data_IF_927732108796
#
_entry.id   IF_927732108796
#
_cell.length_a   1.000
_cell.length_b   1.000
_cell.length_c   1.000
_cell.angle_alpha   90.00
_cell.angle_beta   90.00
_cell.angle_gamma   90.00
#
_symmetry.space_group_name_H-M   'P 1'
#
loop_
_entity.id
_entity.type
_entity.pdbx_description
1 polymer ?
#
# COMPACT_ATOMS: atom_id res chain seq x y z
N UNK A 1 -26.50 -40.66 -14.43
CA UNK A 1 -24.90 -41.62 -14.47
C UNK A 1 -24.11 -40.71 -13.44
N UNK A 2 -23.66 -42.35 -13.04
CA UNK A 2 -21.91 -42.31 -11.75
C UNK A 2 -20.96 -41.13 -11.48
N UNK A 3 -20.50 -40.68 -10.77
CA UNK A 3 -18.82 -40.34 -10.87
C UNK A 3 -18.01 -41.45 -11.69
N UNK A 4 -18.45 -42.22 -12.20
CA UNK A 4 -17.80 -42.90 -12.75
C UNK A 4 -17.25 -42.33 -14.15
N UNK A 5 -18.40 -42.16 -14.66
CA UNK A 5 -18.31 -41.45 -16.34
C UNK A 5 -17.53 -40.22 -16.47
N UNK A 6 -17.48 -39.38 -15.64
CA UNK A 6 -16.86 -38.20 -15.17
C UNK A 6 -15.53 -38.65 -14.96
N UNK A 7 -14.85 -39.93 -14.07
CA UNK A 7 -13.48 -40.01 -13.73
C UNK A 7 -13.40 -40.80 -14.97
N UNK A 8 -13.94 -41.27 -15.82
CA UNK A 8 -13.89 -41.97 -17.29
C UNK A 8 -13.28 -40.97 -18.61
N UNK A 9 -14.13 -39.70 -18.23
CA UNK A 9 -14.28 -38.66 -19.11
C UNK A 9 -12.75 -38.01 -18.23
N UNK A 10 -12.62 -37.42 -17.60
CA UNK A 10 -10.95 -36.59 -16.82
C UNK A 10 -10.00 -37.67 -17.29
N UNK A 11 -10.09 -39.35 -17.12
CA UNK A 11 -8.94 -40.11 -17.67
C UNK A 11 -8.77 -40.56 -19.31
N UNK A 12 -9.63 -40.09 -19.64
CA UNK A 12 -9.76 -40.36 -21.12
C UNK A 12 -8.89 -38.83 -21.62
N UNK A 13 -9.45 -37.63 -21.36
CA UNK A 13 -8.81 -36.60 -21.33
C UNK A 13 -7.21 -36.11 -20.89
N UNK A 14 -6.93 -36.82 -19.72
CA UNK A 14 -5.72 -37.21 -18.88
C UNK A 14 -4.69 -37.52 -20.38
N UNK A 15 -5.30 -38.91 -20.59
CA UNK A 15 -4.77 -40.16 -21.47
C UNK A 15 -4.69 -39.39 -23.03
N UNK A 16 -5.42 -38.84 -23.32
CA UNK A 16 -5.61 -38.39 -24.84
C UNK A 16 -6.24 -36.87 -25.13
N UNK A 17 -5.20 -35.96 -24.75
CA UNK A 17 -6.00 -34.18 -24.60
C UNK A 17 -6.43 -33.50 -25.71
N UNK A 18 -5.96 -34.45 -27.14
CA UNK A 18 -6.23 -34.24 -28.39
C UNK A 18 -7.66 -34.84 -28.90
N UNK A 19 -8.46 -35.51 -27.98
CA UNK A 19 -9.52 -36.33 -28.39
C UNK A 19 -11.07 -35.18 -28.44
N UNK A 20 -10.45 -34.05 -27.79
CA UNK A 20 -11.47 -33.18 -27.77
C UNK A 20 -10.84 -31.59 -28.10
N UNK A 21 -11.83 -30.90 -28.64
CA UNK A 21 -11.37 -29.70 -28.89
C UNK A 21 -10.90 -28.56 -27.68
N UNK A 22 -10.08 -27.48 -27.51
CA UNK A 22 -10.16 -26.76 -26.54
C UNK A 22 -11.00 -26.54 -26.08
N UNK A 23 -11.87 -26.03 -26.72
CA UNK A 23 -13.33 -25.19 -26.45
C UNK A 23 -13.92 -26.14 -25.30
N UNK A 24 -13.92 -27.33 -25.58
CA UNK A 24 -14.97 -28.55 -24.94
C UNK A 24 -14.20 -29.12 -23.56
N UNK A 25 -12.77 -28.88 -23.39
CA UNK A 25 -12.13 -29.00 -22.64
C UNK A 25 -11.84 -27.84 -21.39
N UNK A 26 -12.08 -26.33 -21.95
CA UNK A 26 -12.53 -25.79 -21.03
C UNK A 26 -13.84 -25.63 -20.59
N UNK A 27 -14.84 -25.75 -21.37
CA UNK A 27 -16.56 -25.69 -20.82
C UNK A 27 -16.39 -27.13 -19.31
N UNK A 28 -15.83 -27.93 -20.02
CA UNK A 28 -15.56 -29.14 -18.63
C UNK A 28 -14.71 -28.40 -17.56
N UNK A 29 -13.80 -27.87 -17.56
CA UNK A 29 -13.14 -27.43 -16.03
C UNK A 29 -13.85 -26.24 -15.99
N UNK A 30 -14.79 -25.25 -16.41
CA UNK A 30 -15.55 -24.57 -15.83
C UNK A 30 -17.04 -25.44 -14.80
N UNK A 31 -17.36 -26.51 -16.08
CA UNK A 31 -17.99 -27.24 -15.11
C UNK A 31 -17.81 -27.60 -13.97
N UNK A 32 -16.75 -28.06 -13.80
CA UNK A 32 -15.53 -28.60 -12.33
C UNK A 32 -15.91 -27.94 -11.38
N UNK A 33 -15.51 -26.51 -11.90
CA UNK A 33 -15.56 -25.61 -10.95
C UNK A 33 -16.84 -24.93 -10.14
N UNK A 34 -18.12 -25.15 -11.20
CA UNK A 34 -19.40 -24.86 -10.89
C UNK A 34 -20.01 -26.06 -9.94
N UNK A 35 -19.61 -27.16 -10.61
CA UNK A 35 -19.66 -28.24 -9.29
C UNK A 35 -18.76 -28.63 -7.91
N UNK A 36 -17.69 -27.91 -7.74
CA UNK A 36 -17.07 -27.94 -6.66
C UNK A 36 -17.80 -26.92 -5.67
N UNK A 37 -17.86 -25.37 -6.52
CA UNK A 37 -18.51 -24.57 -5.62
C UNK A 37 -20.00 -24.93 -5.17
N UNK A 38 -21.02 -25.56 -5.68
CA UNK A 38 -21.96 -26.05 -5.71
C UNK A 38 -21.87 -26.99 -4.33
N UNK A 39 -21.40 -27.76 -4.29
CA UNK A 39 -20.74 -28.81 -3.58
C UNK A 39 -20.24 -28.40 -2.00
N UNK A 40 -19.48 -27.41 -2.00
CA UNK A 40 -19.40 -26.64 -1.10
C UNK A 40 -20.28 -25.64 -0.44
N UNK A 41 -21.29 -25.12 -1.13
CA UNK A 41 -22.30 -24.37 -0.64
C UNK A 41 -23.87 -25.37 0.11
N UNK A 42 -23.18 -26.36 0.18
CA UNK A 42 -24.15 -27.64 0.28
C UNK A 42 -25.17 -28.12 -0.79
N UNK A 43 -25.58 -26.75 -1.93
CA UNK A 43 -26.48 -26.56 -2.83
C UNK A 43 -26.63 -28.08 -3.52
N UNK A 44 -27.76 -28.55 -3.46
CA UNK A 44 -28.53 -29.61 -4.46
C UNK A 44 -28.10 -29.14 -5.94
N UNK A 45 -28.42 -29.58 -7.44
CA UNK A 45 -28.40 -28.78 -8.38
C UNK A 45 -29.91 -28.80 -8.75
N UNK A 46 -30.75 -28.95 -7.81
CA UNK A 46 -32.19 -28.41 -7.87
C UNK A 46 -32.04 -26.82 -7.09
N UNK A 47 -31.82 -26.79 -6.13
CA UNK A 47 -31.58 -25.91 -5.29
C UNK A 47 -30.66 -24.24 -6.32
N UNK A 48 -29.82 -24.88 -6.99
CA UNK A 48 -29.35 -23.88 -7.81
C UNK A 48 -29.49 -23.24 -8.70
N UNK A 49 -30.66 -24.56 -9.74
CA UNK A 49 -31.69 -24.40 -11.11
C UNK A 49 -32.35 -23.37 -10.52
N UNK A 50 -33.14 -23.55 -9.38
CA UNK A 50 -34.07 -22.80 -8.74
C UNK A 50 -33.56 -21.24 -8.33
N UNK A 51 -32.02 -21.39 -7.75
CA UNK A 51 -30.97 -19.87 -7.53
C UNK A 51 -31.21 -19.47 -8.95
N UNK A 52 -31.01 -19.75 -10.44
CA UNK A 52 -30.86 -18.82 -11.49
C UNK A 52 -32.27 -18.73 -11.99
N UNK A 53 -33.15 -19.44 -11.80
CA UNK A 53 -34.72 -18.69 -12.16
C UNK A 53 -34.88 -17.89 -11.40
N UNK A 54 -34.56 -17.41 -10.11
CA UNK A 54 -34.95 -16.29 -9.24
C UNK A 54 -33.73 -15.48 -10.25
N UNK A 55 -33.04 -15.11 -10.53
CA UNK A 55 -31.90 -13.88 -10.90
C UNK A 55 -32.77 -13.88 -12.13
N UNK A 56 -33.58 -14.49 -12.82
CA UNK A 56 -34.23 -14.39 -14.54
C UNK A 56 -33.56 -15.13 -15.24
N UNK A 57 -32.75 -15.87 -15.30
CA UNK A 57 -32.32 -16.43 -15.99
C UNK A 57 -32.02 -18.36 -16.08
N UNK A 58 -33.20 -18.89 -15.77
CA UNK A 58 -33.28 -20.47 -15.53
C UNK A 58 -32.68 -21.07 -16.05
N UNK A 59 -31.49 -21.94 -15.46
CA UNK A 59 -30.55 -23.19 -15.63
C UNK A 59 -31.77 -24.25 -15.24
N UNK A 60 -32.28 -25.04 -16.07
CA UNK A 60 -32.84 -26.11 -15.56
C UNK A 60 -31.61 -26.94 -15.07
N UNK A 61 -32.56 -28.19 -13.96
CA UNK A 61 -31.20 -29.09 -12.97
C UNK A 61 -31.11 -29.95 -14.01
N UNK A 62 -31.83 -30.24 -15.19
CA UNK A 62 -31.36 -31.08 -16.15
C UNK A 62 -30.05 -30.91 -16.76
N UNK A 63 -29.96 -29.43 -17.26
CA UNK A 63 -28.71 -28.98 -18.08
C UNK A 63 -27.47 -29.21 -16.74
N UNK A 64 -27.71 -28.61 -15.79
CA UNK A 64 -27.00 -28.35 -14.60
C UNK A 64 -26.05 -29.52 -14.65
N UNK A 65 -26.77 -31.10 -14.57
CA UNK A 65 -26.76 -32.05 -14.76
C UNK A 65 -25.78 -32.84 -15.71
N UNK A 66 -26.21 -32.15 -16.95
CA UNK A 66 -25.35 -32.41 -18.35
C UNK A 66 -23.80 -31.72 -18.22
N UNK A 67 -23.95 -30.75 -17.84
CA UNK A 67 -22.93 -29.74 -17.88
C UNK A 67 -21.76 -30.38 -16.61
N UNK A 68 -21.97 -30.62 -15.56
CA UNK A 68 -21.52 -31.24 -14.95
C UNK A 68 -21.01 -32.79 -14.50
N UNK A 69 -21.54 -33.05 -15.51
CA UNK A 69 -20.93 -34.46 -16.11
C UNK A 69 -20.52 -34.95 -17.51
N UNK A 70 -20.13 -33.25 -18.05
CA UNK A 70 -19.08 -33.21 -19.20
C UNK A 70 -20.33 -33.78 -20.24
N UNK A 71 -21.34 -34.06 -20.46
CA UNK A 71 -22.54 -34.52 -21.55
C UNK A 71 -22.68 -33.06 -22.25
N UNK A 72 -22.43 -31.76 -21.59
CA UNK A 72 -22.67 -30.68 -22.49
C UNK A 72 -21.39 -30.27 -22.52
N UNK A 73 -20.59 -30.15 -23.82
CA UNK A 73 -19.32 -29.52 -24.16
C UNK A 73 -19.74 -27.67 -23.63
N UNK A 74 -20.58 -27.46 -23.78
CA UNK A 74 -20.56 -25.80 -23.79
C UNK A 74 -21.42 -24.98 -22.64
N UNK A 75 -21.19 -23.99 -22.42
CA UNK A 75 -21.22 -23.38 -21.20
C UNK A 75 -20.65 -21.37 -22.26
N UNK A 76 -21.39 -20.72 -21.91
CA UNK A 76 -21.84 -19.41 -22.56
C UNK A 76 -21.61 -18.56 -21.49
N UNK A 77 -20.71 -17.26 -22.05
CA UNK A 77 -20.59 -15.87 -20.70
C UNK A 77 -21.53 -15.78 -19.82
N UNK A 78 -23.21 -15.80 -20.45
CA UNK A 78 -24.13 -15.64 -19.58
C UNK A 78 -24.51 -16.52 -18.55
N UNK A 79 -24.82 -17.71 -18.84
CA UNK A 79 -24.31 -18.71 -17.99
C UNK A 79 -23.34 -19.20 -16.79
N UNK A 80 -22.05 -18.43 -17.05
CA UNK A 80 -21.30 -18.50 -16.15
C UNK A 80 -21.56 -17.21 -15.11
N UNK A 81 -22.07 -15.99 -15.65
CA UNK A 81 -22.13 -15.21 -14.88
C UNK A 81 -22.94 -15.21 -13.81
N UNK A 82 -24.54 -15.90 -14.43
CA UNK A 82 -25.79 -16.21 -13.25
C UNK A 82 -25.21 -17.26 -12.23
N UNK A 83 -24.66 -18.20 -13.06
CA UNK A 83 -24.00 -19.20 -11.84
C UNK A 83 -23.30 -18.79 -11.17
N UNK A 84 -22.62 -17.62 -11.22
CA UNK A 84 -21.24 -17.43 -10.44
C UNK A 84 -22.16 -16.63 -9.27
N UNK A 85 -23.66 -15.88 -9.63
CA UNK A 85 -23.95 -14.60 -9.12
C UNK A 85 -25.21 -16.09 -8.01
N UNK A 86 -25.45 -17.01 -8.23
CA UNK A 86 -26.34 -17.61 -8.09
C UNK A 86 -25.60 -18.84 -6.62
N UNK A 87 -24.49 -18.88 -7.26
CA UNK A 87 -23.08 -19.22 -6.17
C UNK A 87 -22.87 -18.58 -4.97
N UNK A 88 -22.81 -17.03 -5.29
CA UNK A 88 -22.37 -16.24 -4.21
C UNK A 88 -20.90 -16.39 -4.63
N UNK A 89 -20.29 -16.21 -5.74
CA UNK A 89 -18.97 -16.46 -6.22
C UNK A 89 -18.09 -15.62 -7.21
N UNK A 90 -16.95 -15.40 -7.24
CA UNK A 90 -16.76 -14.31 -8.47
C UNK A 90 -16.57 -15.10 -9.95
N UNK A 91 -17.07 -14.63 -10.53
CA UNK A 91 -17.22 -15.20 -12.17
C UNK A 91 -15.52 -16.35 -12.20
N UNK A 92 -14.39 -15.26 -11.72
CA UNK A 92 -13.14 -15.61 -12.24
C UNK A 92 -13.26 -17.40 -11.72
N UNK A 93 -13.35 -17.43 -10.53
CA UNK A 93 -13.83 -18.78 -9.71
C UNK A 93 -14.22 -19.87 -10.62
N UNK A 94 -15.51 -19.65 -11.31
CA UNK A 94 -16.06 -20.66 -12.14
C UNK A 94 -14.89 -21.00 -13.67
N UNK A 95 -14.70 -19.41 -14.18
CA UNK A 95 -13.61 -19.81 -15.09
C UNK A 95 -12.29 -20.58 -14.55
N UNK A 96 -11.41 -20.28 -13.74
CA UNK A 96 -10.38 -21.02 -13.44
C UNK A 96 -9.81 -21.45 -11.96
N UNK A 97 -9.51 -22.77 -11.66
CA UNK A 97 -9.32 -23.78 -10.53
C UNK A 97 -8.44 -22.97 -9.65
N UNK A 98 -8.43 -21.47 -9.64
CA UNK A 98 -7.29 -20.91 -8.42
C UNK A 98 -6.95 -21.77 -7.26
N UNK A 99 -5.75 -21.72 -6.77
CA UNK A 99 -5.57 -22.05 -5.47
C UNK A 99 -5.62 -24.20 -5.49
N UNK A 100 -6.31 -24.70 -6.52
CA UNK A 100 -6.39 -25.96 -7.10
C UNK A 100 -5.50 -26.38 -7.80
N UNK A 101 -5.13 -25.89 -8.57
CA UNK A 101 -4.05 -26.20 -9.82
C UNK A 101 -3.31 -25.39 -10.05
N UNK A 102 -1.70 -25.86 -10.26
CA UNK A 102 -0.77 -24.71 -10.55
C UNK A 102 -0.27 -24.09 -11.94
N UNK A 103 -0.64 -24.87 -12.90
CA UNK A 103 -1.16 -24.54 -14.19
C UNK A 103 -2.57 -25.05 -15.11
N UNK A 104 -2.99 -24.00 -15.76
CA UNK A 104 -4.44 -24.42 -16.44
C UNK A 104 -3.99 -23.91 -18.12
N UNK A 105 -4.54 -24.40 -19.46
CA UNK A 105 -4.62 -24.19 -20.50
C UNK A 105 -5.70 -23.33 -20.70
N UNK A 106 -5.22 -22.28 -20.98
CA UNK A 106 -6.23 -20.86 -20.75
C UNK A 106 -6.44 -20.49 -22.30
N UNK A 107 -6.10 -20.45 -23.27
CA UNK A 107 -5.67 -20.63 -24.70
C UNK A 107 -5.35 -21.82 -25.49
N UNK A 108 -5.65 -22.06 -26.82
CA UNK A 108 -5.66 -23.46 -27.29
C UNK A 108 -3.60 -23.58 -27.05
N UNK A 109 -3.40 -24.15 -26.50
CA UNK A 109 -2.13 -24.89 -26.54
C UNK A 109 -0.72 -23.80 -25.84
N UNK A 110 -1.67 -22.69 -24.75
CA UNK A 110 -0.73 -22.10 -23.90
C UNK A 110 -1.36 -22.53 -22.70
N UNK A 111 -0.31 -22.66 -21.20
CA UNK A 111 -0.40 -22.48 -20.39
C UNK A 111 -0.22 -21.10 -19.29
N UNK A 112 -0.55 -21.25 -18.15
CA UNK A 112 -0.40 -20.32 -16.73
C UNK A 112 -0.80 -20.60 -15.85
N UNK A 113 -0.50 -19.92 -14.38
CA UNK A 113 -1.18 -19.69 -13.46
C UNK A 113 -2.81 -19.54 -13.58
N UNK A 114 -3.70 -20.00 -12.68
CA UNK A 114 -4.96 -19.60 -13.31
C UNK A 114 -4.55 -17.95 -12.80
N UNK A 115 -4.13 -18.00 -11.19
CA UNK A 115 -4.00 -16.31 -10.79
C UNK A 115 -3.39 -15.36 -11.84
N UNK A 116 -2.83 -15.70 -12.96
CA UNK A 116 -1.97 -14.74 -13.99
C UNK A 116 -2.81 -14.87 -15.01
N UNK A 117 -3.93 -15.62 -15.22
CA UNK A 117 -4.71 -15.34 -16.23
C UNK A 117 -5.72 -14.72 -15.94
N UNK A 118 -6.54 -14.67 -14.49
CA UNK A 118 -7.26 -14.07 -13.73
C UNK A 118 -6.91 -12.29 -14.02
N UNK A 119 -5.21 -12.32 -13.45
CA UNK A 119 -5.51 -10.74 -13.90
C UNK A 119 -4.96 -10.17 -15.30
N UNK A 120 -4.73 -10.99 -15.79
CA UNK A 120 -4.68 -10.63 -17.27
C UNK A 120 -6.22 -10.47 -17.88
N UNK A 121 -7.48 -11.16 -17.35
CA UNK A 121 -8.65 -10.95 -17.78
C UNK A 121 -9.32 -9.94 -17.04
N UNK A 122 -8.51 -9.25 -15.76
CA UNK A 122 -8.69 -8.03 -14.98
C UNK A 122 -8.30 -7.19 -15.65
N UNK A 123 -7.31 -6.76 -16.68
CA UNK A 123 -6.69 -6.06 -17.16
C UNK A 123 -5.57 -5.35 -16.00
N UNK A 124 -5.21 -6.00 -15.55
CA UNK A 124 -3.86 -6.02 -13.94
C UNK A 124 -2.37 -5.94 -14.85
N UNK A 125 -2.76 -6.82 -16.01
CA UNK A 125 -1.31 -7.22 -16.57
C UNK A 125 -1.28 -7.98 -18.23
N UNK A 126 -0.84 -7.57 -18.76
CA UNK A 126 -0.93 -8.40 -20.41
C UNK A 126 -0.40 -9.65 -20.29
N UNK A 127 -0.89 -10.03 -21.42
CA UNK A 127 -0.37 -11.82 -21.81
C UNK A 127 1.35 -11.44 -22.12
N UNK A 128 2.33 -12.21 -21.42
CA UNK A 128 3.76 -12.28 -21.00
C UNK A 128 4.45 -11.40 -20.38
N UNK A 129 3.50 -10.34 -20.07
CA UNK A 129 3.89 -9.03 -19.12
C UNK A 129 3.18 -7.97 -18.56
N UNK A 130 4.03 -7.00 -18.03
CA UNK A 130 3.08 -5.68 -17.36
C UNK A 130 2.44 -4.94 -18.27
N UNK A 131 1.35 -4.58 -17.65
CA UNK A 131 0.93 -3.15 -18.64
C UNK A 131 1.85 -2.05 -17.96
N UNK A 132 2.19 -1.69 -18.79
CA UNK A 132 2.72 -0.23 -19.00
C UNK A 132 1.89 0.95 -18.54
N UNK A 133 0.97 1.75 -17.68
CA UNK A 133 -0.15 2.39 -17.60
C UNK A 133 -0.23 3.32 -18.48
N UNK A 134 -0.68 2.86 -19.41
CA UNK A 134 -1.23 4.02 -20.67
C UNK A 134 -2.52 4.40 -20.61
N UNK A 135 -2.99 5.71 -20.66
CA UNK A 135 -4.60 6.21 -20.68
C UNK A 135 -4.92 5.44 -22.21
N UNK A 136 -4.31 4.50 -23.02
CA UNK A 136 -4.72 3.91 -24.23
C UNK A 136 -5.68 3.04 -23.83
N UNK A 137 -5.97 2.37 -23.41
CA UNK A 137 -7.02 1.08 -22.68
C UNK A 137 -7.87 1.60 -21.87
N UNK A 138 -9.19 1.07 -21.61
CA UNK A 138 -10.16 1.54 -20.74
C UNK A 138 -10.06 0.32 -19.31
N UNK A 139 -9.72 -0.83 -19.33
CA UNK A 139 -9.87 -1.21 -18.23
C UNK A 139 -8.23 -1.38 -17.50
N UNK A 140 -7.46 -1.05 -18.16
CA UNK A 140 -5.83 -0.66 -17.42
C UNK A 140 -5.86 0.49 -16.84
N UNK A 141 -6.09 1.01 -17.66
CA UNK A 141 -6.48 2.57 -16.95
C UNK A 141 -6.97 2.92 -15.73
N UNK A 142 -8.27 2.15 -15.60
CA UNK A 142 -9.36 2.01 -14.82
C UNK A 142 -8.57 1.28 -13.57
N UNK A 143 -7.95 0.20 -13.58
CA UNK A 143 -7.14 -0.59 -12.69
C UNK A 143 -5.87 0.52 -12.52
N UNK A 144 -5.70 1.08 -12.79
CA UNK A 144 -4.30 1.86 -12.68
C UNK A 144 -4.63 3.42 -11.38
N UNK A 145 -5.79 3.58 -12.03
CA UNK A 145 -6.42 4.73 -11.28
C UNK A 145 -7.36 4.01 -9.88
N UNK A 146 -7.65 2.81 -9.72
CA UNK A 146 -7.97 2.38 -8.71
C UNK A 146 -7.13 2.25 -7.53
N UNK A 147 -5.84 1.44 -8.02
CA UNK A 147 -4.84 1.18 -7.26
C UNK A 147 -4.15 2.58 -7.02
N UNK A 148 -3.94 4.46 -7.98
CA UNK A 148 -4.01 4.58 -7.29
C UNK A 148 -4.27 5.81 -6.40
N UNK A 149 -5.69 5.29 -6.41
CA UNK A 149 -6.65 6.30 -5.36
C UNK A 149 -6.31 5.48 -3.66
N UNK A 150 -6.13 4.26 -4.01
CA UNK A 150 -5.97 3.17 -2.60
C UNK A 150 -4.18 3.78 -2.14
N UNK A 151 -3.46 3.89 -3.09
CA UNK A 151 -2.10 4.55 -2.88
C UNK A 151 -2.40 5.63 -1.96
N UNK A 152 -2.91 6.79 -2.30
CA UNK A 152 -3.18 8.08 -2.04
C UNK A 152 -3.88 8.09 -1.23
N UNK A 153 -4.68 7.25 -0.79
CA UNK A 153 -5.68 7.21 1.10
C UNK A 153 -4.50 6.88 1.82
N UNK A 154 -3.56 5.94 1.05
CA UNK A 154 -2.45 5.45 2.40
C UNK A 154 -1.47 6.50 2.98
N UNK A 155 -1.06 7.29 1.74
CA UNK A 155 -0.25 8.46 1.95
C UNK A 155 -0.70 9.36 2.73
N UNK A 156 -2.19 9.90 2.70
CA UNK A 156 -2.50 10.86 3.24
C UNK A 156 -2.72 10.48 4.93
N UNK A 157 -2.95 9.02 5.01
CA UNK A 157 -3.25 8.33 6.39
C UNK A 157 -1.79 8.47 6.99
N UNK A 158 -0.41 8.09 6.41
CA UNK A 158 0.62 8.29 6.73
C UNK A 158 1.41 9.96 7.28
N UNK A 159 0.87 10.76 6.39
CA UNK A 159 0.78 11.98 6.17
C UNK A 159 0.25 12.62 7.44
N UNK A 160 -1.20 12.17 7.91
CA UNK A 160 -2.03 12.87 8.93
C UNK A 160 -1.23 12.28 9.83
N UNK A 161 -0.80 11.09 10.37
CA UNK A 161 -0.31 10.59 11.24
C UNK A 161 1.17 11.39 11.72
N UNK A 162 2.08 11.55 10.51
CA UNK A 162 3.31 11.94 11.06
C UNK A 162 3.02 13.58 11.73
N UNK A 163 2.23 14.36 10.92
CA UNK A 163 1.53 15.73 11.11
C UNK A 163 1.52 16.18 12.74
N UNK A 164 0.13 15.06 13.67
CA UNK A 164 -0.05 14.84 14.34
C UNK A 164 1.40 14.82 15.54
N UNK A 165 2.19 13.27 14.74
CA UNK A 165 3.56 13.67 16.00
C UNK A 165 4.25 14.86 15.93
N UNK A 166 4.39 15.57 14.67
CA UNK A 166 5.36 16.27 14.96
C UNK A 166 4.16 17.67 15.38
N UNK A 167 3.25 18.29 15.51
CA UNK A 167 2.83 18.66 16.34
C UNK A 167 2.91 18.89 18.12
N UNK A 168 3.06 17.44 17.74
CA UNK A 168 3.27 17.21 19.33
C UNK A 168 4.37 17.71 19.83
N UNK A 169 5.17 17.47 19.44
CA UNK A 169 6.68 17.97 19.67
C UNK A 169 6.79 19.32 19.18
N UNK A 170 6.62 19.72 18.34
CA UNK A 170 6.43 21.26 18.40
C UNK A 170 6.04 21.96 19.51
N UNK A 171 5.35 21.67 20.25
CA UNK A 171 4.40 22.05 21.74
C UNK A 171 5.35 22.19 22.34
N UNK A 172 6.46 21.25 22.41
CA UNK A 172 7.94 20.94 23.78
C UNK A 172 9.06 22.03 22.82
N UNK A 173 9.13 22.68 22.36
CA UNK A 173 10.19 23.00 21.29
C UNK A 173 10.80 24.21 22.03
N UNK A 174 10.07 25.01 22.49
CA UNK A 174 9.95 26.01 23.03
C UNK A 174 11.07 25.97 24.51
N UNK A 175 10.65 24.58 24.76
CA UNK A 175 11.13 24.48 26.30
C UNK A 175 12.42 23.78 26.19
N UNK A 176 12.39 23.01 25.23
CA UNK A 176 13.72 22.26 24.87
C UNK A 176 14.69 22.93 24.04
N UNK A 177 14.54 24.03 23.37
CA UNK A 177 15.15 25.15 22.89
C UNK A 177 15.96 26.02 23.69
N UNK A 178 14.81 26.19 24.59
CA UNK A 178 15.32 27.70 26.22
C UNK A 178 16.52 26.53 26.90
N UNK A 179 16.14 24.87 27.45
CA UNK A 179 16.79 24.23 27.89
C UNK A 179 18.45 24.01 27.17
N UNK A 180 18.17 24.03 25.93
CA UNK A 180 19.78 23.82 25.38
C UNK A 180 20.46 24.67 25.49
N UNK A 181 19.78 26.59 25.34
CA UNK A 181 20.50 27.51 25.71
C UNK A 181 21.03 27.69 27.10
N UNK A 182 19.97 27.33 28.16
CA UNK A 182 20.69 27.06 29.56
C UNK A 182 21.90 26.54 29.74
N UNK A 183 21.29 24.86 29.44
CA UNK A 183 23.09 24.10 29.37
C UNK A 183 24.18 24.79 28.82
N UNK A 184 24.29 25.50 27.79
CA UNK A 184 25.22 25.93 26.91
C UNK A 184 25.89 26.89 27.85
N UNK A 185 25.07 28.13 28.19
CA UNK A 185 25.56 28.93 29.29
C UNK A 185 26.40 28.91 30.75
N UNK A 186 25.76 27.69 31.44
CA UNK A 186 25.89 27.18 32.65
C UNK A 186 27.28 26.17 31.98
N UNK A 187 27.38 25.22 31.07
CA UNK A 187 28.87 24.65 30.55
C UNK A 187 29.81 25.40 30.38
N UNK A 188 29.60 26.91 29.54
CA UNK A 188 30.77 27.61 29.55
C UNK A 188 31.52 28.18 30.62
N UNK A 189 30.56 28.55 31.78
CA UNK A 189 30.71 28.82 33.15
C UNK A 189 31.34 28.18 33.98
N UNK A 190 30.93 27.18 33.73
CA UNK A 190 31.52 25.90 34.98
C UNK A 190 32.76 25.63 34.02
N UNK A 191 33.36 25.28 32.66
CA UNK A 191 34.49 25.25 31.77
C UNK A 191 35.71 26.53 32.07
N UNK A 192 34.49 27.71 32.24
CA UNK A 192 36.04 29.00 32.81
C UNK A 192 36.48 28.65 34.32
N UNK A 193 35.21 28.40 35.09
CA UNK A 193 35.65 28.51 36.56
C UNK A 193 37.10 27.40 36.95
N UNK A 194 36.48 26.04 35.96
CA UNK A 194 37.79 24.90 35.97
C UNK A 194 39.10 25.53 35.39
N UNK A 195 39.01 26.15 34.25
CA UNK A 195 40.22 26.43 33.91
C UNK A 195 40.97 27.83 34.61
N UNK A 196 40.22 28.04 35.45
CA UNK A 196 40.79 29.45 36.69
C UNK A 196 41.32 28.95 38.12
N UNK A 197 40.58 27.52 37.72
CA UNK A 197 41.18 26.80 39.16
C UNK A 197 42.32 25.92 39.30
N UNK A 198 41.99 25.33 38.00
CA UNK A 198 43.45 24.60 37.20
C UNK A 198 44.63 25.36 37.31
N UNK A 199 44.37 26.53 37.06
CA UNK A 199 45.38 27.22 36.59
C UNK A 199 45.82 28.07 38.09
N UNK A 200 45.19 28.09 39.06
CA UNK A 200 45.96 28.07 40.35
C UNK A 200 46.41 26.99 41.09
N UNK A 201 46.02 25.51 40.88
CA UNK A 201 46.02 24.52 41.67
C UNK A 201 47.31 24.63 41.10
N UNK A 202 47.54 24.66 39.68
CA UNK A 202 48.84 24.17 39.09
C UNK A 202 49.91 25.47 39.49
N UNK A 203 49.70 26.27 39.63
CA UNK A 203 51.07 27.36 39.78
C UNK A 203 51.40 27.09 41.44
N UNK A 204 50.67 26.58 42.82
CA UNK A 204 51.79 26.28 43.37
C UNK A 204 52.95 25.21 43.16
N UNK A 205 53.82 25.90 42.99
CA UNK A 205 55.66 25.26 43.13
C UNK A 205 56.24 25.96 44.32
N UNK A 206 55.86 24.87 45.59
CA UNK A 206 56.62 24.71 46.68
C UNK A 206 55.42 24.99 48.62
N UNK A 207 54.05 24.63 48.29
CA UNK A 207 53.41 24.64 49.58
C UNK A 207 52.50 24.09 49.25
N UNK A 208 51.60 23.22 50.35
CA UNK A 208 50.83 22.82 50.46
C UNK A 208 49.40 23.18 49.35
N UNK A 209 48.72 22.56 48.52
CA UNK A 209 47.68 22.35 47.73
C UNK A 209 46.93 22.47 48.51
N UNK A 210 45.46 23.76 48.58
CA UNK A 210 44.58 23.58 49.63
C UNK A 210 43.48 22.71 48.84
N UNK A 211 43.11 21.39 50.05
CA UNK A 211 42.14 20.76 49.80
C UNK A 211 41.12 20.74 49.36
N UNK A 212 40.49 22.35 49.65
CA UNK A 212 39.38 22.70 49.18
C UNK A 212 39.17 23.29 47.50
N UNK A 213 40.61 23.71 47.18
CA UNK A 213 40.24 23.62 45.18
C UNK A 213 40.37 22.60 45.02
N UNK A 214 40.57 21.39 45.69
CA UNK A 214 40.77 19.96 44.87
C UNK A 214 39.44 19.61 44.84
N UNK A 215 38.86 19.85 46.26
CA UNK A 215 37.42 19.22 46.31
C UNK A 215 36.44 19.96 45.13
N UNK A 216 36.57 21.14 45.26
CA UNK A 216 35.81 22.02 44.26
C UNK A 216 35.97 21.59 43.26
N UNK A 217 37.04 21.45 42.21
CA UNK A 217 37.62 20.89 40.93
C UNK A 217 37.11 19.81 40.64
N UNK A 218 36.94 18.91 41.64
CA UNK A 218 36.08 17.64 41.44
C UNK A 218 34.71 17.79 41.53
N UNK A 219 34.02 18.29 42.14
CA UNK A 219 32.71 18.57 41.86
C UNK A 219 32.36 19.87 40.73
N UNK A 220 32.71 20.52 39.96
CA UNK A 220 32.87 20.82 38.70
C UNK A 220 33.28 19.86 37.90
N UNK A 221 33.82 19.53 37.63
CA UNK A 221 34.23 18.30 36.72
C UNK A 221 33.21 17.38 36.71
N UNK A 222 32.35 16.92 38.06
CA UNK A 222 31.16 16.13 37.76
C UNK A 222 29.68 17.12 37.23
N UNK A 223 29.71 17.86 37.68
CA UNK A 223 29.09 18.94 37.39
C UNK A 223 29.18 19.29 35.43
N UNK A 224 29.84 19.35 34.97
CA UNK A 224 30.84 19.54 33.56
C UNK A 224 30.04 17.97 32.75
N UNK A 225 30.15 16.74 33.35
CA UNK A 225 29.58 15.24 33.10
C UNK A 225 28.14 15.66 33.26
N UNK A 226 27.22 15.65 34.05
CA UNK A 226 26.24 15.66 34.02
C UNK A 226 25.40 16.76 32.95
N UNK A 227 26.11 17.92 32.69
CA UNK A 227 25.39 18.96 31.72
C UNK A 227 25.95 18.06 30.59
N UNK A 228 27.33 17.89 30.29
CA UNK A 228 27.69 16.78 29.21
C UNK A 228 26.15 15.70 28.66
N UNK A 229 25.53 15.25 29.91
CA UNK A 229 24.49 14.08 29.37
C UNK A 229 23.55 15.11 28.71
N UNK A 230 22.75 16.26 29.98
CA UNK A 230 21.89 16.47 29.58
C UNK A 230 22.19 17.35 28.16
N UNK A 231 23.23 18.07 28.02
CA UNK A 231 23.41 18.30 26.39
C UNK A 231 22.98 17.65 25.33
N UNK A 232 23.68 16.14 25.24
CA UNK A 232 23.24 15.09 24.42
C UNK A 232 21.72 14.58 24.09
N UNK A 233 21.03 14.72 25.79
CA UNK A 233 19.26 14.11 25.70
C UNK A 233 18.49 15.49 25.14
N UNK A 234 18.91 16.70 25.66
CA UNK A 234 18.52 17.58 24.10
C UNK A 234 18.78 17.52 23.29
N UNK A 235 19.69 17.40 22.58
CA UNK A 235 20.40 17.40 21.17
C UNK A 235 19.79 16.24 20.34
N UNK A 236 19.64 15.32 21.02
CA UNK A 236 18.61 13.97 20.26
C UNK A 236 17.35 14.04 20.29
N UNK A 237 17.09 15.01 21.31
CA UNK A 237 15.11 15.10 21.03
C UNK A 237 14.86 16.43 19.89
N UNK A 238 15.87 17.52 20.23
CA UNK A 238 16.24 18.58 19.03
C UNK A 238 16.26 17.82 17.96
N UNK A 239 17.30 16.97 17.56
CA UNK A 239 17.51 16.25 16.47
C UNK A 239 16.48 15.05 15.69
N UNK A 240 15.64 14.86 16.99
CA UNK A 240 14.24 13.92 16.25
C UNK A 240 13.27 15.16 15.83
N UNK A 241 13.12 16.05 16.36
CA UNK A 241 12.21 16.75 15.98
C UNK A 241 12.40 17.20 14.72
N UNK A 242 13.70 17.73 14.47
CA UNK A 242 13.93 17.60 12.55
C UNK A 242 13.73 16.71 12.29
N UNK A 243 13.70 15.40 12.12
CA UNK A 243 13.75 14.08 11.48
C UNK A 243 12.24 14.23 11.29
N UNK A 244 11.28 14.62 12.34
CA UNK A 244 9.88 14.30 12.23
C UNK A 244 9.76 15.93 10.92
N UNK A 245 10.30 16.74 11.50
CA UNK A 245 10.04 17.74 10.11
C UNK A 245 10.20 17.30 8.97
N UNK A 246 10.79 17.05 8.69
CA UNK A 246 11.80 16.55 7.68
C UNK A 246 10.34 15.14 7.25
N UNK A 247 10.26 14.20 7.70
CA UNK A 247 9.72 12.96 7.44
C UNK A 247 7.80 13.55 6.90
N UNK A 248 7.63 14.96 7.41
CA UNK A 248 6.32 15.32 7.21
C UNK A 248 5.85 16.11 6.02
N UNK A 249 7.62 16.83 5.58
CA UNK A 249 7.90 17.37 4.45
C UNK A 249 8.03 15.85 3.12
N UNK A 250 8.32 14.56 3.69
CA UNK A 250 8.14 13.94 2.86
C UNK A 250 6.95 13.18 2.27
N UNK A 251 6.26 12.64 3.19
CA UNK A 251 4.66 12.69 3.23
C UNK A 251 4.11 13.39 2.20
N UNK A 252 3.97 14.99 2.40
CA UNK A 252 3.59 16.02 1.58
C UNK A 252 3.81 15.80 0.04
N UNK A 253 5.12 15.67 -0.48
CA UNK A 253 5.58 14.88 -1.84
C UNK A 253 5.44 14.11 -1.89
N UNK A 254 4.87 12.92 -1.55
CA UNK A 254 4.29 11.64 -1.62
C UNK A 254 3.23 11.87 -2.26
N UNK A 255 1.74 12.45 -1.38
CA UNK A 255 0.69 12.71 -1.67
C UNK A 255 0.64 13.52 -2.89
N UNK A 256 1.25 14.79 -3.19
CA UNK A 256 1.54 15.75 -4.13
C UNK A 256 1.62 14.61 -5.65
N UNK A 257 2.72 13.89 -5.54
CA UNK A 257 3.46 13.20 -6.55
C UNK A 257 1.94 12.20 -6.75
N UNK A 258 1.80 11.55 -6.33
CA UNK A 258 0.26 10.68 -6.48
C UNK A 258 -0.45 11.37 -7.16
N UNK A 259 -1.29 12.16 -6.60
CA UNK A 259 -2.23 13.37 -6.72
C UNK A 259 -2.04 13.96 -8.38
N UNK A 260 -0.62 14.21 -8.11
CA UNK A 260 -0.55 14.88 -9.44
C UNK A 260 -0.16 14.10 -10.81
N UNK A 261 -0.26 12.33 -10.54
CA UNK A 261 0.12 11.79 -11.56
C UNK A 261 -1.20 11.05 -11.93
N UNK A 262 -2.66 11.13 -10.53
CA UNK A 262 -4.02 10.64 -10.71
C UNK A 262 -4.84 11.92 -11.57
N UNK A 263 -4.41 12.99 -11.28
CA UNK A 263 -5.02 14.62 -11.95
C UNK A 263 -4.78 14.41 -13.36
N UNK A 264 -3.09 13.81 -13.85
CA UNK A 264 -3.17 13.99 -15.36
C UNK A 264 -3.36 12.91 -16.29
N UNK A 265 -3.26 12.07 -15.36
CA UNK A 265 -4.18 10.50 -16.06
C UNK A 265 -5.37 10.68 -16.22
N UNK A 266 -6.46 11.35 -15.41
CA UNK A 266 -7.74 11.89 -15.36
C UNK A 266 -8.34 12.73 -16.45
N UNK A 267 -6.93 13.58 -17.51
CA UNK A 267 -6.96 14.48 -18.10
C UNK A 267 -7.12 13.84 -19.35
N UNK A 268 -6.14 13.22 -19.38
CA UNK A 268 -5.78 11.84 -20.28
C UNK A 268 -7.28 11.21 -20.60
N UNK A 269 -8.22 10.85 -20.03
CA UNK A 269 -9.53 10.33 -19.86
C UNK A 269 -10.54 11.24 -20.46
N UNK A 270 -10.46 12.30 -19.54
CA UNK A 270 -11.30 13.18 -20.32
C UNK A 270 -11.43 13.87 -22.06
N UNK A 271 -9.92 13.82 -22.22
CA UNK A 271 -9.40 14.30 -23.64
C UNK A 271 -10.08 12.96 -24.51
N UNK A 272 -9.91 11.83 -24.10
CA UNK A 272 -10.26 10.55 -24.82
C UNK A 272 -12.18 9.71 -24.44
N UNK A 273 -12.60 11.39 -23.96
CA UNK A 273 -14.19 11.39 -23.91
C UNK A 273 -14.46 10.01 -22.89
N UNK A 274 -13.36 9.77 -22.16
CA UNK A 274 -14.35 8.22 -21.19
C UNK A 274 -14.67 8.54 -20.17
N UNK A 275 -15.74 8.02 -19.58
CA UNK A 275 -16.57 8.21 -17.95
C UNK A 275 -14.67 8.33 -17.25
N UNK A 276 -15.06 9.33 -16.07
CA UNK A 276 -14.13 9.16 -15.06
C UNK A 276 -14.53 8.19 -14.02
N UNK A 277 -13.54 7.67 -13.37
CA UNK A 277 -13.77 6.22 -12.30
C UNK A 277 -14.20 7.49 -11.22
N UNK A 278 -14.92 6.92 -10.31
CA UNK A 278 -15.28 7.63 -8.61
C UNK A 278 -14.03 7.60 -8.09
N UNK A 279 -14.03 9.19 -7.63
CA UNK A 279 -13.01 8.97 -6.70
C UNK A 279 -13.92 9.65 -5.08
N UNK A 280 -13.26 8.96 -4.02
CA UNK A 280 -13.95 9.17 -2.68
C UNK A 280 -14.15 11.00 -2.69
N UNK A 281 -15.31 11.46 -2.38
CA UNK A 281 -15.33 12.87 -1.53
C UNK A 281 -14.18 13.92 -1.36
N UNK A 282 -13.70 13.21 -0.03
CA UNK A 282 -12.67 13.43 0.38
C UNK A 282 -11.50 13.56 -0.17
N UNK A 283 -10.99 12.68 -1.38
CA UNK A 283 -9.77 13.03 -1.85
C UNK A 283 -9.67 14.04 -3.26
N UNK A 284 -10.75 14.42 -3.90
CA UNK A 284 -11.21 15.69 -4.51
C UNK A 284 -10.52 16.63 -4.46
N UNK A 285 -9.89 17.01 -3.30
CA UNK A 285 -9.41 18.42 -2.80
C UNK A 285 -7.98 18.20 -3.08
N UNK A 286 -6.94 16.95 -3.59
CA UNK A 286 -5.79 16.83 -3.43
C UNK A 286 -5.82 16.24 -5.18
N UNK A 287 -6.69 15.75 -5.62
CA UNK A 287 -6.34 15.17 -7.12
C UNK A 287 -6.95 16.22 -8.19
N UNK A 288 -7.67 17.31 -7.75
CA UNK A 288 -8.58 18.43 -8.15
C UNK A 288 -8.85 19.64 -7.29
N UNK A 289 -7.73 20.22 -6.72
CA UNK A 289 -7.43 21.19 -6.19
C UNK A 289 -8.10 22.41 -6.99
N UNK A 290 -8.90 22.81 -6.48
CA UNK A 290 -9.69 24.01 -7.22
C UNK A 290 -8.40 25.05 -6.68
N UNK A 291 -8.37 25.92 -8.12
CA UNK A 291 -7.72 26.85 -8.50
C UNK A 291 -7.00 27.97 -7.62
N UNK A 292 -7.09 27.78 -6.53
CA UNK A 292 -7.22 29.07 -5.64
C UNK A 292 -6.10 28.73 -4.09
N UNK A 293 -5.62 27.48 -3.57
CA UNK A 293 -5.13 27.04 -2.71
C UNK A 293 -3.86 26.80 -2.94
N UNK A 294 -3.08 26.76 -4.05
CA UNK A 294 -1.75 26.99 -4.03
C UNK A 294 -0.81 28.03 -3.52
N UNK A 295 -0.80 28.92 -2.83
CA UNK A 295 -0.50 29.95 -2.56
C UNK A 295 0.04 30.59 -0.39
N UNK A 296 -0.35 28.78 -0.43
CA UNK A 296 -0.20 29.36 1.36
C UNK A 296 1.22 28.53 2.19
N UNK A 297 2.40 27.72 1.27
CA UNK A 297 3.82 27.13 1.48
C UNK A 297 4.62 27.46 1.17
N UNK A 298 4.64 28.98 0.03
CA UNK A 298 5.89 29.09 -0.58
C UNK A 298 5.84 31.15 0.26
N UNK A 299 6.98 30.85 0.83
CA UNK A 299 7.03 32.48 1.41
C UNK A 299 6.84 32.23 3.01
N UNK A 300 7.57 32.01 3.46
CA UNK A 300 8.46 32.41 4.97
C UNK A 300 9.72 31.97 5.42
N UNK A 301 10.85 31.77 4.18
CA UNK A 301 12.10 32.29 4.68
C UNK A 301 12.66 33.41 4.01
N UNK A 302 12.50 34.40 4.98
CA UNK A 302 12.90 35.62 5.29
C UNK A 302 14.42 35.78 6.83
N UNK A 303 15.52 35.43 5.75
CA UNK A 303 16.03 35.86 6.51
C UNK A 303 17.39 36.24 5.74
N UNK A 304 17.32 37.45 5.31
CA UNK A 304 18.57 38.54 4.98
C UNK A 304 19.73 38.36 5.47
N UNK A 305 20.66 38.41 4.94
CA UNK A 305 21.43 39.11 4.27
C UNK A 305 22.07 40.05 6.09
N UNK A 306 23.52 39.23 6.51
CA UNK A 306 24.35 39.90 7.49
C UNK A 306 25.31 38.83 7.32
N UNK A 307 26.55 39.33 7.11
CA UNK A 307 27.57 40.59 7.05
C UNK A 307 28.90 40.24 6.17
N UNK A 308 29.40 40.75 5.61
CA UNK A 308 30.47 40.92 5.18
C UNK A 308 31.32 42.25 5.37
N UNK A 309 32.02 42.62 5.90
CA UNK A 309 33.07 43.50 6.40
C UNK A 309 34.41 42.95 7.56
#
# INVERSE_FOLDING_TARGET
MSEHKLREIVLVMTQNPDAFGWSERFALGVAQEVRRHRQRAGLSAKQLADRCAALGMPIQRSVLANLESGRRATITVAEVLVLAAALDVAPGQLLFPVGYEEEVEFLPSETAAPFDVLEWISGKRKLGGNYVPTAEAPIPSYVWHQRNIERLEVALLRRDEGVKVYLEALEAHDELSSRAIVIATETESVEQEVRMLKERVSGYRGGETSTAEVERLGELVERLRQLAKERRDVRRQLDAERWLKDSVHSYDEEVASIAGSIRGFREDMKEKGWILPHVPEGLMKFIEPSLGVLETYSRHDGDSAFEGD
#
